data_IF_056268016789
#
_entry.id   IF_056268016789
#
_cell.length_a   1.000
_cell.length_b   1.000
_cell.length_c   1.000
_cell.angle_alpha   90.00
_cell.angle_beta   90.00
_cell.angle_gamma   90.00
#
_symmetry.space_group_name_H-M   'P 1'
#
loop_
_entity.id
_entity.type
_entity.pdbx_description
1 polymer ?
#
# COMPACT_ATOMS: atom_id res chain seq x y z
N UNK A 1 -11.21 5.61 6.61
CA UNK A 1 -10.81 4.20 5.67
C UNK A 1 -10.01 3.52 6.29
N UNK A 2 -8.87 3.59 6.71
CA UNK A 2 -8.11 2.55 6.90
C UNK A 2 -8.09 1.49 8.16
N UNK A 3 -8.64 2.51 8.99
CA UNK A 3 -9.18 1.77 10.66
C UNK A 3 -10.40 0.62 10.26
N UNK A 4 -11.17 1.15 9.07
CA UNK A 4 -12.44 0.17 9.17
C UNK A 4 -11.51 -1.43 8.17
N UNK A 5 -10.63 -1.08 7.71
CA UNK A 5 -10.05 -2.07 7.17
C UNK A 5 -9.38 -2.99 8.18
N UNK A 6 -9.29 -2.81 9.32
CA UNK A 6 -8.05 -2.70 10.39
C UNK A 6 -9.08 -3.46 11.17
N UNK A 7 -10.26 -3.85 11.35
CA UNK A 7 -10.47 -4.07 12.71
C UNK A 7 -11.72 -3.09 14.09
N UNK A 8 -11.51 -1.95 12.39
CA UNK A 8 -11.73 -0.70 13.17
C UNK A 8 -10.69 -0.15 14.59
N UNK A 9 -9.71 -0.59 14.36
CA UNK A 9 -8.54 -0.34 14.91
C UNK A 9 -7.64 0.94 14.17
N UNK A 10 -7.91 2.10 14.85
CA UNK A 10 -7.21 3.21 14.46
C UNK A 10 -5.42 3.43 14.63
N UNK A 11 -5.10 2.40 15.43
CA UNK A 11 -3.51 2.50 16.08
C UNK A 11 -2.72 1.44 14.97
N UNK A 12 -3.37 0.76 14.74
CA UNK A 12 -2.72 0.40 13.47
C UNK A 12 -2.90 0.84 12.34
N UNK A 13 -3.18 1.78 11.81
CA UNK A 13 -3.27 2.93 10.84
C UNK A 13 -1.62 3.41 10.59
N UNK A 14 -0.71 3.58 11.13
CA UNK A 14 0.80 4.04 11.07
C UNK A 14 1.22 2.96 10.31
N UNK A 15 0.73 1.72 11.17
CA UNK A 15 1.43 0.53 10.64
C UNK A 15 1.51 -0.07 9.31
N UNK A 16 0.07 0.19 8.71
CA UNK A 16 -0.43 -0.13 7.22
C UNK A 16 0.32 1.08 6.55
N UNK A 17 0.44 2.00 6.76
CA UNK A 17 1.13 3.30 6.17
C UNK A 17 2.79 2.72 6.39
N UNK A 18 3.07 2.13 7.07
CA UNK A 18 4.33 2.01 6.91
C UNK A 18 4.73 0.38 6.37
N UNK A 19 3.63 -0.50 6.06
CA UNK A 19 4.46 -1.42 5.13
C UNK A 19 3.83 -0.65 3.89
N UNK A 20 3.00 -0.18 3.04
CA UNK A 20 3.36 0.39 2.05
C UNK A 20 4.66 1.03 1.43
N UNK A 21 4.96 2.01 2.51
CA UNK A 21 6.33 2.95 2.67
C UNK A 21 7.40 1.89 2.06
N UNK A 22 7.88 0.64 3.14
CA UNK A 22 8.53 -0.17 2.73
C UNK A 22 8.59 -0.77 1.64
N UNK A 23 7.15 -1.37 1.47
CA UNK A 23 7.11 -1.81 0.02
C UNK A 23 7.80 -1.14 -1.06
N UNK A 24 7.34 -0.05 -1.17
CA UNK A 24 7.91 1.16 -2.03
C UNK A 24 9.66 1.36 -1.86
N UNK A 25 9.95 1.55 -0.97
CA UNK A 25 11.55 1.37 -0.52
C UNK A 25 12.27 0.03 -1.40
N UNK A 26 11.55 -1.27 -0.92
CA UNK A 26 12.25 -2.08 -2.17
C UNK A 26 11.68 -2.75 -3.26
N UNK A 27 10.30 -2.01 -4.12
CA UNK A 27 10.30 -2.02 -5.47
C UNK A 27 9.51 -1.32 -5.99
N UNK A 28 9.74 -0.26 -5.36
CA UNK A 28 8.57 0.88 -5.99
C UNK A 28 9.67 2.11 -6.15
N UNK A 29 9.29 3.47 -6.04
CA UNK A 29 9.76 4.46 -5.99
C UNK A 29 9.08 5.94 -4.93
N UNK A 30 10.20 6.19 -4.14
CA UNK A 30 9.69 6.87 -3.18
C UNK A 30 9.84 8.39 -3.00
N UNK A 31 9.60 9.04 -3.38
CA UNK A 31 9.70 10.62 -3.46
C UNK A 31 9.17 11.57 -2.50
N UNK A 32 10.16 12.49 -1.73
CA UNK A 32 10.01 12.82 -0.62
C UNK A 32 9.96 14.73 -0.87
N UNK A 33 8.98 15.44 -0.28
CA UNK A 33 9.43 17.09 -0.40
C UNK A 33 9.46 17.14 1.14
N UNK A 34 10.71 18.55 0.84
CA UNK A 34 10.84 18.97 2.36
C UNK A 34 10.49 20.35 1.94
N UNK A 35 10.83 21.30 3.47
CA UNK A 35 10.95 22.37 3.30
C UNK A 35 11.66 22.87 4.26
N UNK A 36 11.94 24.23 3.89
CA UNK A 36 13.19 24.84 3.97
C UNK A 36 13.44 24.63 5.14
N UNK A 37 13.35 24.31 6.51
CA UNK A 37 13.86 23.18 7.60
C UNK A 37 14.48 22.17 7.64
N UNK A 38 14.13 21.92 6.01
CA UNK A 38 13.99 19.90 5.90
C UNK A 38 13.42 18.81 6.80
N UNK A 39 12.02 19.45 6.88
CA UNK A 39 11.25 18.51 7.24
C UNK A 39 10.94 17.85 6.27
N UNK A 40 10.00 16.84 6.39
CA UNK A 40 9.21 15.91 5.01
C UNK A 40 8.33 16.45 5.55
N UNK A 41 7.51 17.23 4.38
CA UNK A 41 6.28 17.78 4.41
C UNK A 41 4.94 17.11 3.07
N UNK A 42 6.26 16.33 2.49
CA UNK A 42 5.19 15.09 1.15
C UNK A 42 5.65 14.00 1.05
N UNK A 43 5.11 12.87 1.09
CA UNK A 43 5.66 11.86 0.48
C UNK A 43 4.75 10.84 -0.50
N UNK A 44 5.33 10.66 -1.21
CA UNK A 44 4.60 9.56 -3.01
C UNK A 44 5.10 8.65 -2.80
N UNK A 45 4.35 7.41 -2.75
CA UNK A 45 4.69 6.11 -3.49
C UNK A 45 4.11 5.68 -4.15
N UNK A 46 4.79 5.42 -5.46
CA UNK A 46 4.60 4.96 -6.89
C UNK A 46 5.25 3.36 -6.93
N UNK A 47 4.40 2.96 -8.11
CA UNK A 47 4.90 1.49 -8.73
C UNK A 47 4.88 1.40 -9.76
N UNK A 48 6.30 1.24 -10.74
CA UNK A 48 6.62 1.55 -12.26
C UNK A 48 5.67 0.01 -12.96
N UNK A 49 5.39 -0.01 -14.26
CA UNK A 49 5.17 -1.29 -15.11
C UNK A 49 6.17 -2.75 -14.89
N UNK A 50 4.98 -3.83 -13.75
CA UNK A 50 5.80 -5.10 -13.96
C UNK A 50 5.92 -5.53 -12.21
N UNK A 51 5.72 -3.79 -11.72
CA UNK A 51 5.29 -4.23 -9.85
C UNK A 51 4.21 -3.90 -9.54
N UNK A 52 4.24 -4.39 -7.94
CA UNK A 52 2.71 -4.11 -7.64
C UNK A 52 3.25 -3.85 -6.23
N UNK A 53 2.80 -3.57 -5.45
CA UNK A 53 3.01 -2.98 -3.49
C UNK A 53 3.35 -4.12 -2.62
N UNK A 54 2.95 -5.31 -3.28
CA UNK A 54 3.14 -6.01 -1.82
C UNK A 54 3.11 -7.45 -3.30
N UNK A 55 3.75 -7.50 -4.03
CA UNK A 55 4.11 -8.71 -5.53
C UNK A 55 4.94 -9.67 -4.71
N UNK A 56 6.07 -9.15 -4.03
CA UNK A 56 6.92 -10.21 -3.93
C UNK A 56 7.00 -10.58 -2.59
N UNK A 57 7.62 -11.53 -1.90
CA UNK A 57 7.39 -12.16 -0.54
C UNK A 57 8.48 -10.98 0.17
N UNK A 58 9.22 -10.75 -0.32
CA UNK A 58 10.37 -9.42 0.51
C UNK A 58 9.50 -8.17 0.70
N UNK A 59 8.38 -7.62 -0.34
CA UNK A 59 7.45 -6.77 0.39
C UNK A 59 6.96 -7.03 1.30
N UNK A 60 6.08 -8.71 1.36
CA UNK A 60 5.08 -8.78 2.24
C UNK A 60 5.89 -9.00 3.66
N UNK A 61 7.39 -9.55 3.78
CA UNK A 61 8.07 -10.17 5.02
C UNK A 61 8.22 -8.16 5.44
N UNK A 62 8.16 -7.45 4.89
CA UNK A 62 8.75 -5.69 5.34
C UNK A 62 7.35 -5.02 5.93
N UNK A 63 6.73 -6.11 7.17
CA UNK A 63 5.45 -5.51 7.57
C UNK A 63 4.53 -6.01 7.42
N UNK A 64 4.02 -6.46 6.10
CA UNK A 64 2.32 -6.84 5.76
C UNK A 64 2.02 -8.26 7.28
N UNK A 65 3.43 -9.52 6.77
CA UNK A 65 2.70 -10.30 7.57
C UNK A 65 2.57 -10.29 9.37
N UNK A 66 3.56 -9.59 9.50
CA UNK A 66 3.24 -9.09 11.14
C UNK A 66 1.83 -8.44 11.65
N UNK A 67 1.79 -7.39 9.96
CA UNK A 67 0.28 -6.49 10.95
C UNK A 67 -0.72 -7.71 10.50
N UNK A 68 -0.90 -8.47 9.35
CA UNK A 68 -2.15 -9.51 9.36
C UNK A 68 -2.57 -10.66 10.11
N UNK A 69 -1.39 -10.51 11.18
CA UNK A 69 -1.05 -11.44 12.34
C UNK A 69 -2.11 -10.94 13.68
N UNK A 70 -2.20 -9.57 13.71
CA UNK A 70 -2.67 -8.71 14.47
C UNK A 70 -3.98 -8.79 14.26
N UNK A 71 -4.47 -8.74 13.09
CA UNK A 71 -6.27 -8.88 12.75
C UNK A 71 -6.69 -10.09 13.42
N UNK A 72 -8.32 -10.01 12.81
CA UNK A 72 -9.20 -11.04 13.00
C UNK A 72 -9.10 -11.62 12.23
N UNK A 73 -9.24 -13.34 12.02
CA UNK A 73 -9.68 -13.86 11.43
C UNK A 73 -10.32 -13.61 9.73
N UNK A 74 -11.78 -12.65 10.45
CA UNK A 74 -12.56 -12.50 9.54
C UNK A 74 -12.20 -11.07 8.75
N UNK A 75 -11.65 -10.02 8.71
CA UNK A 75 -10.47 -9.27 8.54
C UNK A 75 -9.30 -10.03 7.71
N UNK A 76 -8.55 -10.79 8.50
CA UNK A 76 -7.22 -11.57 7.38
C UNK A 76 -7.98 -12.02 6.41
N UNK A 77 -9.55 -12.89 6.27
CA UNK A 77 -9.84 -12.93 5.02
C UNK A 77 -9.88 -12.26 4.10
N UNK A 78 -10.70 -10.84 4.53
CA UNK A 78 -10.86 -10.16 3.88
C UNK A 78 -9.84 -9.51 3.03
N UNK A 79 -9.05 -8.84 3.34
CA UNK A 79 -7.49 -8.43 3.08
C UNK A 79 -7.18 -9.83 1.75
N UNK A 80 -6.60 -11.33 2.46
CA UNK A 80 -6.49 -11.92 1.33
C UNK A 80 -7.56 -12.26 -0.12
N UNK A 81 -8.81 -12.13 0.26
CA UNK A 81 -10.00 -12.21 -0.87
C UNK A 81 -9.67 -11.23 -1.56
N UNK A 82 -9.04 -9.88 -1.32
CA UNK A 82 -8.92 -8.31 -1.94
C UNK A 82 -8.40 -9.11 -2.90
N UNK A 83 -6.95 -8.99 -2.22
CA UNK A 83 -5.75 -9.01 -2.74
C UNK A 83 -5.26 -10.16 -3.63
N UNK A 84 -6.01 -11.55 -3.55
CA UNK A 84 -5.39 -12.72 -4.32
C UNK A 84 -6.43 -12.75 -5.76
N UNK A 85 -7.40 -11.51 -5.69
CA UNK A 85 -7.90 -11.58 -6.91
C UNK A 85 -9.26 -10.65 -7.31
N UNK A 86 -9.86 -9.82 -6.18
CA UNK A 86 -11.25 -8.91 -6.15
C UNK A 86 -10.07 -7.48 -7.25
N UNK A 87 -9.10 -7.26 -6.31
CA UNK A 87 -8.28 -5.39 -6.70
C UNK A 87 -8.00 -6.13 -8.18
N UNK A 88 -7.44 -7.12 -8.71
CA UNK A 88 -7.07 -7.50 -10.22
C UNK A 88 -8.00 -7.17 -10.80
N UNK A 89 -9.02 -8.31 -11.03
CA UNK A 89 -10.39 -8.52 -11.21
C UNK A 89 -10.93 -6.96 -11.77
N UNK A 90 -11.48 -6.42 -10.58
CA UNK A 90 -11.84 -4.61 -10.69
C UNK A 90 -10.58 -3.53 -11.72
N UNK A 91 -9.38 -3.97 -11.15
CA UNK A 91 -8.74 -2.84 -12.00
C UNK A 91 -8.80 -2.80 -13.75
N UNK A 92 -8.85 -4.56 -13.95
CA UNK A 92 -9.08 -4.92 -15.29
C UNK A 92 -10.30 -4.61 -15.57
N UNK A 93 -11.44 -4.58 -14.96
CA UNK A 93 -12.54 -4.64 -15.73
C UNK A 93 -12.90 -2.96 -15.87
N UNK A 94 -12.57 -2.27 -14.81
CA UNK A 94 -12.77 -0.71 -15.04
C UNK A 94 -11.59 0.13 -15.68
N UNK A 95 -10.29 -0.26 -15.88
CA UNK A 95 -9.71 0.44 -16.45
C UNK A 95 -8.93 -0.17 -17.93
N UNK A 96 -9.46 -1.23 -17.74
CA UNK A 96 -9.01 -2.08 -19.30
C UNK A 96 -7.93 -3.57 -19.07
N UNK A 97 -7.54 -4.27 -20.52
CA UNK A 97 -6.96 -5.82 -19.59
C UNK A 97 -5.25 -5.04 -19.52
N UNK A 98 -4.67 -6.06 -18.39
CA UNK A 98 -3.36 -5.34 -18.57
C UNK A 98 -2.71 -3.88 -17.66
N UNK A 99 -3.32 -2.86 -17.51
CA UNK A 99 -3.19 -2.09 -16.92
C UNK A 99 -2.79 -2.39 -15.79
N UNK A 100 -2.53 -2.95 -14.85
CA UNK A 100 -2.39 -3.19 -13.40
C UNK A 100 -0.93 -3.37 -13.61
N UNK A 101 -0.80 -4.02 -14.39
CA UNK A 101 0.59 -4.27 -14.47
C UNK A 101 2.08 -3.06 -15.72
N UNK A 102 0.60 -2.49 -16.80
CA UNK A 102 1.08 -2.03 -17.64
C UNK A 102 1.64 -0.39 -17.24
N UNK A 103 0.80 0.29 -16.02
CA UNK A 103 1.34 1.54 -15.92
C UNK A 103 1.82 1.87 -14.71
N UNK A 104 2.55 2.70 -14.94
CA UNK A 104 2.88 3.69 -13.36
C UNK A 104 1.38 3.42 -12.84
N UNK A 105 1.59 3.21 -11.10
CA UNK A 105 0.28 3.57 -10.30
C UNK A 105 0.61 4.15 -9.10
N UNK A 106 0.38 5.16 -8.74
CA UNK A 106 -0.16 6.05 -7.26
C UNK A 106 0.16 4.82 -6.13
N UNK A 107 0.64 4.39 -5.28
CA UNK A 107 -0.15 3.91 -4.04
C UNK A 107 -0.55 4.58 -2.54
N UNK A 108 0.05 5.38 -2.27
CA UNK A 108 -0.23 6.46 -1.37
C UNK A 108 0.45 7.86 -1.57
N UNK A 109 -0.14 8.71 -1.28
CA UNK A 109 0.62 10.36 -1.33
C UNK A 109 -0.59 10.49 0.27
N UNK A 110 0.81 11.38 0.98
CA UNK A 110 0.25 12.28 2.29
C UNK A 110 0.95 13.41 2.08
N UNK A 111 0.43 14.51 3.13
CA UNK A 111 0.94 15.54 2.93
C UNK A 111 0.72 16.20 4.60
N UNK A 112 1.37 17.38 4.75
CA UNK A 112 1.27 17.53 6.39
C UNK A 112 0.35 18.82 5.62
N UNK A 113 -0.63 18.57 6.80
CA UNK A 113 -2.03 19.60 6.51
C UNK A 113 -1.41 20.85 7.11
N UNK A 114 -0.36 21.24 7.63
CA UNK A 114 0.09 23.22 7.72
C UNK A 114 0.96 23.23 6.47
#
# INVERSE_FOLDING_TARGET
FFAQALDGNASLVPEILGVYLKAGLIGGEVYLAKNAAREIIEVAIWFQPGQKSLGTTEQRAAGWEPLMGKLSKKCRFWWTYLLEGLYDQLVENTLGAGIMLGAYHLKLIGMHPD
#
